data_IF_433978441270
#
_entry.id   IF_433978441270
#
_cell.length_a   1.000
_cell.length_b   1.000
_cell.length_c   1.000
_cell.angle_alpha   90.00
_cell.angle_beta   90.00
_cell.angle_gamma   90.00
#
_symmetry.space_group_name_H-M   'P 1'
#
loop_
_entity.id
_entity.type
_entity.pdbx_description
1 polymer ?
#
# COMPACT_ATOMS: atom_id res chain seq x y z
N UNK A 1 24.41 7.41 -12.20
CA UNK A 1 23.30 7.16 -11.11
C UNK A 1 23.59 6.05 -10.16
N UNK A 2 24.16 6.66 -9.07
CA UNK A 2 25.12 6.19 -7.71
C UNK A 2 23.39 5.57 -6.92
N UNK A 3 24.09 3.83 -6.50
CA UNK A 3 22.87 3.02 -5.99
C UNK A 3 22.94 3.89 -4.69
N UNK A 4 22.87 4.50 -4.75
CA UNK A 4 22.96 5.52 -3.04
C UNK A 4 21.50 5.95 -3.16
N UNK A 5 20.81 6.98 -4.12
CA UNK A 5 20.08 8.05 -4.63
C UNK A 5 18.39 6.86 -4.18
N UNK A 6 18.38 5.78 -4.46
CA UNK A 6 17.27 5.32 -4.95
C UNK A 6 16.65 4.73 -3.58
N UNK A 7 17.21 4.71 -2.18
CA UNK A 7 16.54 4.07 -1.08
C UNK A 7 16.89 4.94 0.15
N UNK A 8 15.66 5.32 0.91
CA UNK A 8 16.06 6.80 1.54
C UNK A 8 16.36 5.64 3.23
N UNK A 9 17.40 5.93 3.48
CA UNK A 9 18.31 5.48 4.44
C UNK A 9 17.40 6.65 5.68
N UNK A 10 16.72 7.70 5.47
CA UNK A 10 15.18 8.73 6.15
C UNK A 10 14.77 9.24 5.31
N UNK A 11 13.12 8.72 5.85
CA UNK A 11 12.14 9.17 5.31
C UNK A 11 11.89 10.81 5.97
N UNK A 12 11.64 11.89 5.65
CA UNK A 12 11.73 13.27 6.33
C UNK A 12 10.18 13.25 6.69
N UNK A 13 10.47 14.03 8.16
CA UNK A 13 9.21 13.66 9.07
C UNK A 13 8.78 12.54 9.49
N UNK A 14 9.21 11.60 9.05
CA UNK A 14 8.92 10.45 9.88
C UNK A 14 10.02 9.88 10.91
N UNK A 15 9.78 9.75 11.81
CA UNK A 15 10.47 9.62 12.79
C UNK A 15 10.77 7.58 13.31
N UNK A 16 10.98 7.07 12.11
CA UNK A 16 11.06 5.56 11.93
C UNK A 16 12.45 4.86 12.44
N UNK A 17 12.40 3.86 12.67
CA UNK A 17 13.51 2.71 13.26
C UNK A 17 14.62 2.63 11.69
N UNK A 18 15.48 1.39 11.68
CA UNK A 18 16.86 1.33 10.90
C UNK A 18 16.09 1.37 9.50
N UNK A 19 15.90 1.97 8.26
CA UNK A 19 15.00 2.03 7.06
C UNK A 19 16.25 1.28 6.26
N UNK A 20 15.88 0.00 5.75
CA UNK A 20 16.41 -1.38 4.91
C UNK A 20 15.28 -1.66 3.75
N UNK A 21 16.14 -1.20 2.49
CA UNK A 21 15.67 -1.90 1.45
C UNK A 21 16.08 -3.59 1.51
N UNK A 22 15.45 -4.26 1.58
CA UNK A 22 15.13 -5.38 1.21
C UNK A 22 14.63 -6.58 0.30
N UNK A 23 15.28 -5.48 -0.86
CA UNK A 23 14.17 -6.11 -2.40
C UNK A 23 14.06 -7.70 -2.79
N UNK A 24 14.65 -8.52 -1.97
CA UNK A 24 14.40 -10.00 -1.91
C UNK A 24 13.29 -10.48 -1.48
N UNK A 25 12.55 -9.71 -0.54
CA UNK A 25 11.47 -9.89 0.34
C UNK A 25 9.94 -9.59 -0.86
N UNK A 26 10.81 -9.01 -1.86
CA UNK A 26 9.50 -8.83 -2.93
C UNK A 26 9.47 -9.99 -3.77
N UNK A 27 10.39 -10.96 -4.06
CA UNK A 27 10.75 -11.61 -4.90
C UNK A 27 10.28 -13.00 -3.50
N UNK A 28 9.77 -13.09 -2.86
CA UNK A 28 9.19 -14.10 -1.41
C UNK A 28 8.02 -14.18 -1.79
N UNK A 29 7.50 -15.67 -2.22
CA UNK A 29 5.64 -15.56 -2.21
C UNK A 29 4.95 -15.15 -1.09
N UNK A 30 5.98 -16.12 -0.05
CA UNK A 30 5.08 -15.96 1.35
C UNK A 30 4.88 -14.27 1.85
N UNK A 31 5.99 -13.78 1.67
CA UNK A 31 5.76 -12.50 2.35
C UNK A 31 4.71 -11.57 1.46
N UNK A 32 3.92 -11.91 0.29
CA UNK A 32 3.27 -11.17 -0.51
C UNK A 32 1.97 -12.09 0.56
N UNK A 33 1.42 -13.14 0.95
CA UNK A 33 0.64 -14.17 1.87
C UNK A 33 0.26 -13.02 3.08
N UNK A 34 0.97 -12.99 3.59
CA UNK A 34 1.30 -11.85 4.87
C UNK A 34 1.01 -10.00 5.05
N UNK A 35 1.91 -9.90 3.63
CA UNK A 35 1.36 -8.39 3.18
C UNK A 35 -0.24 -8.47 2.83
N UNK A 36 -0.94 -9.60 1.82
CA UNK A 36 -2.32 -8.97 2.04
C UNK A 36 -3.33 -9.31 2.89
N UNK A 37 -2.72 -10.16 3.78
CA UNK A 37 -3.64 -10.29 5.07
C UNK A 37 -4.36 -9.40 5.45
N UNK A 38 -4.12 -8.25 5.58
CA UNK A 38 -5.10 -7.50 6.77
C UNK A 38 -6.55 -7.48 5.56
N UNK A 39 -6.12 -7.09 3.75
CA UNK A 39 -7.11 -7.23 3.17
C UNK A 39 -8.11 -8.17 3.39
N UNK A 40 -8.12 -9.37 3.92
CA UNK A 40 -8.82 -10.27 3.77
C UNK A 40 -10.30 -10.06 4.89
N UNK A 41 -11.31 -10.60 5.06
CA UNK A 41 -12.16 -10.27 5.83
C UNK A 41 -13.55 -11.35 6.11
N UNK A 42 -13.60 -12.45 5.46
CA UNK A 42 -13.91 -13.60 5.75
C UNK A 42 -12.59 -15.02 5.64
N UNK A 43 -13.06 -15.85 6.82
CA UNK A 43 -12.89 -17.03 6.90
C UNK A 43 -12.07 -17.76 5.27
N UNK A 44 -13.49 -17.61 4.34
CA UNK A 44 -13.34 -18.50 3.00
C UNK A 44 -11.71 -17.35 2.08
N UNK A 45 -12.08 -16.22 2.52
CA UNK A 45 -10.56 -15.64 1.63
C UNK A 45 -9.14 -15.84 2.45
N UNK A 46 -9.18 -16.34 3.56
CA UNK A 46 -7.99 -16.87 4.34
C UNK A 46 -7.74 -18.42 3.97
N UNK A 47 -8.72 -18.53 3.53
CA UNK A 47 -8.69 -20.12 3.19
C UNK A 47 -7.96 -20.29 1.47
N UNK A 48 -8.60 -19.07 0.59
CA UNK A 48 -7.88 -18.79 -0.34
C UNK A 48 -6.63 -18.53 -0.33
N UNK A 49 -6.28 -17.15 0.06
CA UNK A 49 -5.11 -17.14 0.32
C UNK A 49 -3.85 -17.50 0.92
N UNK A 50 -3.76 -18.31 1.87
CA UNK A 50 -2.89 -19.70 2.71
C UNK A 50 -3.20 -20.56 1.82
N UNK A 51 -4.44 -21.55 2.08
CA UNK A 51 -4.14 -22.86 1.51
C UNK A 51 -3.72 -23.58 2.61
N UNK A 52 -2.53 -24.64 1.35
CA UNK A 52 -1.90 -25.41 2.19
C UNK A 52 -0.75 -24.58 3.01
N UNK A 53 -0.09 -23.35 2.60
CA UNK A 53 0.90 -22.67 2.99
C UNK A 53 1.12 -22.06 4.34
N UNK A 54 -0.66 -21.77 5.10
CA UNK A 54 -0.64 -21.92 6.08
C UNK A 54 0.45 -21.37 7.20
N UNK A 55 0.72 -22.37 7.51
CA UNK A 55 1.78 -22.28 8.53
C UNK A 55 3.44 -21.71 8.61
N UNK A 56 3.49 -21.98 6.90
CA UNK A 56 4.55 -21.09 6.13
C UNK A 56 5.15 -19.58 6.38
N UNK A 57 3.57 -19.48 5.90
CA UNK A 57 3.14 -17.92 5.84
C UNK A 57 3.50 -17.13 6.87
N UNK A 58 2.83 -17.87 8.01
CA UNK A 58 2.67 -17.57 9.80
C UNK A 58 4.24 -17.54 10.13
N UNK A 59 5.17 -18.37 10.37
CA UNK A 59 6.17 -18.10 10.27
C UNK A 59 7.56 -17.62 9.28
N UNK A 60 7.15 -17.37 8.39
CA UNK A 60 7.48 -16.15 7.56
C UNK A 60 7.40 -14.85 8.31
N UNK A 61 6.06 -14.57 8.43
CA UNK A 61 5.78 -13.36 9.03
C UNK A 61 6.54 -12.52 10.56
N UNK A 62 6.41 -13.85 10.87
CA UNK A 62 6.98 -14.09 12.65
C UNK A 62 8.32 -13.30 12.57
N UNK A 63 8.90 -14.01 11.60
CA UNK A 63 10.30 -13.81 11.37
C UNK A 63 10.49 -12.13 10.91
N UNK A 64 9.99 -12.29 9.34
CA UNK A 64 9.87 -10.61 9.25
C UNK A 64 9.51 -9.53 10.41
N UNK A 65 8.76 -9.20 11.37
CA UNK A 65 7.91 -8.91 12.40
C UNK A 65 9.07 -8.82 13.61
N UNK A 66 10.01 -9.93 13.73
CA UNK A 66 10.26 -10.18 14.30
C UNK A 66 12.31 -8.86 14.35
N UNK A 67 12.36 -8.57 13.18
CA UNK A 67 13.46 -8.02 12.92
C UNK A 67 13.57 -6.70 13.17
N UNK A 68 15.17 -6.12 13.62
CA UNK A 68 15.50 -4.94 14.36
C UNK A 68 15.17 -3.87 13.22
N UNK A 69 15.32 -4.00 11.75
CA UNK A 69 14.89 -3.34 10.83
C UNK A 69 14.02 -3.34 10.10
N UNK A 70 13.20 -1.93 9.82
CA UNK A 70 12.33 -1.64 8.97
C UNK A 70 12.69 -1.74 7.68
N UNK A 71 12.07 -3.07 6.78
CA UNK A 71 11.88 -2.81 5.65
C UNK A 71 11.44 -1.21 4.97
N UNK A 72 11.83 -1.19 3.85
CA UNK A 72 10.98 0.08 3.07
C UNK A 72 11.08 -0.45 1.69
N UNK A 73 10.00 0.03 1.03
CA UNK A 73 10.13 -0.03 -0.55
C UNK A 73 9.29 1.29 -0.88
N UNK A 74 9.66 1.44 -2.20
CA UNK A 74 9.86 2.99 -2.53
C UNK A 74 8.93 2.69 -3.92
N UNK A 75 8.01 3.66 -4.52
CA UNK A 75 6.96 3.61 -5.79
C UNK A 75 7.59 5.04 -6.30
N UNK A 76 8.10 4.98 -7.62
CA UNK A 76 8.47 6.49 -8.14
C UNK A 76 6.91 6.97 -8.81
N UNK A 77 6.84 8.05 -8.43
CA UNK A 77 5.84 8.90 -8.78
C UNK A 77 5.97 9.80 -9.73
N UNK A 78 5.34 10.86 -10.46
CA UNK A 78 5.65 11.46 -11.62
C UNK A 78 5.93 13.09 -10.70
N UNK A 79 6.67 13.82 -11.40
CA UNK A 79 7.32 14.85 -10.72
C UNK A 79 7.94 14.67 -9.50
N UNK A 80 9.20 13.67 -9.33
CA UNK A 80 9.93 13.21 -8.35
C UNK A 80 9.36 12.20 -7.26
N UNK A 81 7.74 12.64 -7.13
CA UNK A 81 7.24 12.43 -6.23
C UNK A 81 7.25 10.62 -5.37
N UNK A 82 7.24 10.11 -4.40
CA UNK A 82 7.16 8.94 -4.08
C UNK A 82 6.26 8.47 -2.93
N UNK A 83 5.87 7.10 -3.68
CA UNK A 83 4.84 6.52 -2.48
C UNK A 83 6.39 5.45 -1.58
N UNK A 84 6.41 5.24 -0.27
CA UNK A 84 7.20 4.53 0.68
C UNK A 84 6.25 3.60 1.46
N UNK A 85 6.54 2.48 1.23
CA UNK A 85 5.64 1.03 2.47
C UNK A 85 6.88 0.48 3.49
N UNK A 86 6.97 1.51 4.18
CA UNK A 86 7.16 0.99 5.79
C UNK A 86 6.84 -0.45 6.50
N UNK A 87 7.36 -1.07 7.02
CA UNK A 87 7.00 -2.28 7.67
C UNK A 87 8.24 -1.76 9.06
N UNK A 88 6.84 -1.47 10.17
CA UNK A 88 7.58 -0.47 11.02
C UNK A 88 7.68 -2.02 11.83
N UNK A 89 8.09 -2.79 12.67
CA UNK A 89 8.94 -3.56 13.71
C UNK A 89 8.65 -3.17 14.65
N UNK A 90 8.53 -2.34 15.29
CA UNK A 90 8.09 -2.21 16.64
C UNK A 90 7.38 -3.05 17.50
N UNK A 91 8.03 -3.54 19.12
CA UNK A 91 7.12 -4.31 19.95
C UNK A 91 6.13 -3.73 19.94
N UNK A 92 5.21 -4.31 20.12
CA UNK A 92 3.83 -4.14 20.41
C UNK A 92 3.06 -2.80 19.45
N UNK A 93 3.53 -2.33 18.54
CA UNK A 93 3.28 -1.27 17.28
C UNK A 93 3.55 -1.68 15.92
N UNK A 94 3.45 -2.90 15.72
CA UNK A 94 3.88 -3.27 14.53
C UNK A 94 3.03 -3.08 13.20
N UNK A 95 3.41 -2.69 11.95
CA UNK A 95 2.67 -2.28 11.19
C UNK A 95 2.97 -1.75 9.64
N UNK A 96 2.24 -1.59 9.15
CA UNK A 96 3.18 -0.87 7.42
C UNK A 96 2.54 0.50 7.58
N UNK A 97 3.33 1.35 7.10
CA UNK A 97 3.26 2.95 6.89
C UNK A 97 2.87 2.92 5.47
N UNK A 98 2.35 3.72 4.59
CA UNK A 98 2.10 4.22 3.25
C UNK A 98 2.46 5.67 3.65
N UNK A 99 3.44 6.30 2.99
CA UNK A 99 4.04 7.19 3.14
C UNK A 99 4.33 8.36 1.81
N UNK A 100 3.73 9.23 1.38
CA UNK A 100 3.98 10.24 0.12
C UNK A 100 4.73 11.18 0.58
N UNK A 101 5.98 11.45 -0.75
CA UNK A 101 7.04 12.37 -0.33
C UNK A 101 7.49 12.89 -1.47
N UNK A 102 8.00 13.74 -1.25
CA UNK A 102 8.54 14.71 -2.60
C UNK A 102 9.89 15.26 -1.82
N UNK A 103 10.92 15.18 -2.41
CA UNK A 103 12.35 15.79 -2.16
C UNK A 103 12.41 17.31 -1.60
N UNK A 104 11.77 18.19 -1.85
CA UNK A 104 11.42 19.52 -1.80
C UNK A 104 10.38 19.40 -0.32
N UNK A 105 10.21 18.74 0.38
CA UNK A 105 9.35 18.21 0.84
C UNK A 105 9.82 18.39 2.80
N UNK A 106 9.55 19.48 3.24
CA UNK A 106 10.47 19.49 4.52
C UNK A 106 9.94 17.89 5.50
N UNK A 107 8.54 17.35 5.21
CA UNK A 107 7.90 15.94 5.85
C UNK A 107 6.92 14.92 4.94
N UNK A 108 7.15 13.89 5.01
CA UNK A 108 6.25 13.10 4.00
C UNK A 108 5.01 13.02 4.86
N UNK A 109 3.88 12.94 3.81
CA UNK A 109 2.38 13.02 4.03
C UNK A 109 1.92 11.25 4.39
N UNK A 110 1.56 10.82 5.50
CA UNK A 110 0.69 9.63 5.44
C UNK A 110 -0.99 9.36 5.10
N UNK A 111 -0.63 8.35 4.36
CA UNK A 111 -1.71 8.34 3.15
C UNK A 111 -2.80 6.99 3.78
N UNK A 112 -1.91 6.05 4.45
CA UNK A 112 -2.49 5.18 5.07
C UNK A 112 -2.00 4.50 6.01
N UNK A 113 -2.18 3.27 6.84
CA UNK A 113 -1.79 2.95 8.25
C UNK A 113 -2.23 1.64 8.37
N UNK A 114 -1.32 0.99 8.02
CA UNK A 114 -2.29 -0.92 8.25
C UNK A 114 -1.66 -1.69 9.56
N UNK A 115 -2.26 -1.19 10.56
CA UNK A 115 -2.39 -1.74 12.17
C UNK A 115 -3.51 -2.08 12.93
N UNK A 116 -3.41 -2.58 14.02
CA UNK A 116 -4.40 -2.56 14.86
C UNK A 116 -5.36 -1.21 15.07
N UNK A 117 -4.37 0.18 14.93
CA UNK A 117 -5.45 1.05 14.91
C UNK A 117 -5.26 2.13 13.00
N UNK A 118 -5.94 1.07 12.50
CA UNK A 118 -6.34 1.37 10.86
C UNK A 118 -6.61 2.53 10.46
N UNK A 119 -5.51 3.01 9.57
CA UNK A 119 -6.17 4.30 8.54
C UNK A 119 -6.10 4.68 7.35
N UNK A 120 -6.95 4.39 6.86
CA UNK A 120 -7.10 4.77 5.33
C UNK A 120 -8.97 4.71 4.87
N UNK A 121 -9.15 4.33 3.74
CA UNK A 121 -8.08 4.42 2.65
C UNK A 121 -7.25 5.39 1.64
N UNK A 122 -6.42 5.48 1.62
CA UNK A 122 -5.29 6.65 1.15
C UNK A 122 -4.99 6.62 -0.53
N UNK A 123 -5.96 5.65 -0.72
CA UNK A 123 -5.50 5.58 -2.84
C UNK A 123 -6.88 5.08 -3.25
N UNK A 124 -7.45 5.98 -4.11
CA UNK A 124 -8.15 5.32 -5.23
C UNK A 124 -8.12 4.15 -6.73
N UNK A 125 -8.63 3.44 -6.87
CA UNK A 125 -8.41 2.92 -8.24
C UNK A 125 -7.92 3.59 -8.94
N UNK A 126 -8.04 4.50 -9.59
CA UNK A 126 -7.03 5.83 -10.67
C UNK A 126 -5.50 5.29 -10.02
N UNK A 127 -5.51 5.88 -9.01
CA UNK A 127 -4.41 6.45 -8.26
C UNK A 127 -3.59 5.14 -7.75
N UNK A 128 -3.94 4.19 -7.85
CA UNK A 128 -3.23 2.76 -7.47
C UNK A 128 -2.75 2.22 -8.82
N UNK A 129 -3.81 2.58 -9.72
CA UNK A 129 -3.44 2.03 -10.90
C UNK A 129 -1.83 2.64 -11.46
N UNK A 130 -1.84 4.39 -11.79
CA UNK A 130 -1.10 5.21 -12.05
C UNK A 130 0.20 4.66 -11.30
N UNK A 131 0.50 4.82 -9.83
CA UNK A 131 1.28 4.07 -9.64
C UNK A 131 1.94 3.09 -9.47
N UNK A 132 1.01 1.84 -10.34
CA UNK A 132 1.57 0.60 -10.54
C UNK A 132 1.79 0.34 -11.37
N UNK A 133 1.94 1.19 -12.42
CA UNK A 133 1.52 0.91 -14.18
C UNK A 133 2.70 2.17 -14.47
N UNK A 134 3.44 3.08 -14.12
CA UNK A 134 4.36 3.91 -14.29
C UNK A 134 5.83 3.36 -14.41
N UNK A 135 6.51 3.75 -15.51
CA UNK A 135 7.62 3.22 -15.53
C UNK A 135 9.06 4.12 -15.27
N UNK A 136 8.65 5.19 -13.99
CA UNK A 136 9.61 6.08 -13.79
C UNK A 136 10.67 5.29 -12.82
N UNK A 137 12.41 5.63 -13.12
CA UNK A 137 13.16 4.53 -12.05
C UNK A 137 12.86 5.48 -11.09
N UNK A 138 13.84 4.70 -10.21
CA UNK A 138 13.72 4.65 -8.98
C UNK A 138 13.19 4.54 -7.45
N UNK A 139 12.16 3.52 -8.16
CA UNK A 139 11.42 2.67 -7.24
C UNK A 139 12.07 1.60 -6.89
N UNK A 140 11.97 0.67 -6.27
CA UNK A 140 11.99 -0.55 -5.30
C UNK A 140 12.11 -1.79 -6.31
N UNK A 141 11.41 -1.20 -7.20
CA UNK A 141 11.30 -2.64 -8.39
C UNK A 141 10.56 -1.82 -9.36
N UNK A 142 10.88 -2.48 -10.57
CA UNK A 142 10.43 -2.20 -11.96
C UNK A 142 9.26 -2.54 -11.98
N UNK A 143 8.89 -3.94 -11.35
CA UNK A 143 7.29 -4.62 -11.70
C UNK A 143 5.86 -4.12 -11.46
N UNK A 144 5.19 -3.81 -12.55
CA UNK A 144 3.78 -3.65 -11.84
C UNK A 144 3.22 -4.60 -10.83
N UNK A 145 3.10 -5.55 -10.76
CA UNK A 145 2.51 -6.39 -9.92
C UNK A 145 2.53 -6.07 -8.62
N UNK A 146 4.49 -6.57 -8.34
CA UNK A 146 5.07 -5.84 -7.33
C UNK A 146 4.16 -4.91 -6.78
N UNK A 147 4.03 -3.53 -7.59
CA UNK A 147 3.44 -2.28 -7.00
C UNK A 147 2.30 -2.40 -6.63
N UNK A 148 1.25 -2.66 -7.52
CA UNK A 148 -0.15 -2.93 -7.18
C UNK A 148 -0.29 -3.66 -5.77
N UNK A 149 0.45 -4.96 -5.54
CA UNK A 149 0.22 -5.72 -4.55
C UNK A 149 0.69 -5.17 -3.15
N UNK A 150 1.88 -3.92 -2.99
CA UNK A 150 2.43 -3.49 -2.17
C UNK A 150 1.67 -2.12 -1.71
N UNK A 151 0.82 -1.53 -2.52
CA UNK A 151 -0.07 -0.57 -2.13
C UNK A 151 -1.40 -0.66 -2.32
N UNK A 152 -2.01 -2.27 -2.40
CA UNK A 152 -3.03 -2.43 -2.31
C UNK A 152 -3.90 -2.98 -0.76
N UNK A 153 -3.53 -2.85 0.08
CA UNK A 153 -4.00 -2.79 1.66
C UNK A 153 -4.01 -1.23 2.02
N UNK A 154 -3.25 0.26 1.23
CA UNK A 154 -3.76 1.62 0.97
C UNK A 154 -5.03 1.96 0.20
N UNK A 155 -5.89 0.91 -0.41
CA UNK A 155 -6.63 1.31 -1.66
C UNK A 155 -7.68 1.10 -0.85
N UNK A 156 -9.07 1.66 -1.62
CA UNK A 156 -10.47 1.58 -0.67
C UNK A 156 -11.55 2.16 -1.67
N UNK A 157 -11.87 1.77 -2.73
CA UNK A 157 -12.78 2.42 -3.80
C UNK A 157 -13.86 1.98 -4.14
N UNK A 158 -14.90 1.85 -4.19
CA UNK A 158 -16.64 1.67 -4.27
C UNK A 158 -16.78 1.65 -6.02
N UNK A 159 -15.91 2.47 -6.66
CA UNK A 159 -15.79 3.01 -7.98
C UNK A 159 -14.80 1.93 -8.92
N UNK A 160 -14.63 0.80 -8.37
CA UNK A 160 -13.68 -0.39 -9.13
C UNK A 160 -14.23 -0.68 -10.83
N UNK A 161 -13.73 -0.87 -11.61
CA UNK A 161 -13.76 -1.17 -12.92
C UNK A 161 -14.48 -2.90 -13.62
N UNK A 162 -14.68 -3.29 -14.06
CA UNK A 162 -15.18 -4.62 -14.26
C UNK A 162 -13.69 -5.25 -14.88
N UNK A 163 -12.27 -4.51 -15.06
CA UNK A 163 -11.38 -5.52 -15.37
C UNK A 163 -10.70 -5.79 -14.35
N UNK A 164 -10.75 -5.01 -13.18
CA UNK A 164 -9.78 -4.94 -12.01
C UNK A 164 -9.84 -6.80 -11.41
N UNK A 165 -10.61 -7.14 -11.62
CA UNK A 165 -10.61 -8.40 -11.03
C UNK A 165 -9.38 -9.56 -12.02
N UNK A 166 -9.54 -8.98 -13.02
CA UNK A 166 -8.52 -10.03 -14.07
C UNK A 166 -6.83 -9.07 -13.83
N UNK A 167 -7.13 -7.96 -13.71
CA UNK A 167 -5.45 -7.20 -13.16
C UNK A 167 -5.00 -7.68 -11.77
N UNK A 168 -5.81 -7.81 -10.82
CA UNK A 168 -5.27 -8.46 -9.61
C UNK A 168 -4.91 -9.31 -9.63
N UNK A 169 -6.31 -10.73 -10.25
CA UNK A 169 -5.43 -11.94 -10.28
C UNK A 169 -4.28 -11.82 -11.09
N UNK A 170 -4.04 -11.36 -12.22
CA UNK A 170 -2.76 -11.57 -12.98
C UNK A 170 -1.72 -11.40 -11.97
N UNK A 171 -1.59 -10.23 -11.16
CA UNK A 171 -0.51 -10.21 -9.95
C UNK A 171 -0.20 -10.96 -8.91
N UNK A 172 -1.74 -11.72 -8.72
CA UNK A 172 -1.36 -12.54 -7.76
C UNK A 172 -0.45 -14.06 -8.22
N UNK A 173 -1.30 -13.86 -9.32
CA UNK A 173 -0.41 -15.15 -10.15
C UNK A 173 0.73 -14.93 -10.21
N UNK A 174 1.23 -13.82 -10.54
CA UNK A 174 2.34 -13.77 -10.71
C UNK A 174 3.23 -13.43 -9.81
N UNK A 175 3.33 -13.25 -8.62
CA UNK A 175 3.95 -13.42 -7.30
C UNK A 175 3.95 -13.85 -5.69
N UNK A 176 2.22 -14.58 -5.90
CA UNK A 176 1.92 -15.47 -4.89
C UNK A 176 1.91 -17.11 -5.44
N UNK A 177 1.69 -18.42 -4.85
CA UNK A 177 1.56 -19.69 -5.15
C UNK A 177 -0.26 -19.81 -4.54
N UNK A 178 -0.94 -18.89 -4.95
CA UNK A 178 -2.53 -18.91 -4.59
C UNK A 178 -3.02 -19.71 -5.56
N UNK A 179 -3.43 -21.09 -5.56
CA UNK A 179 -4.33 -21.83 -6.06
C UNK A 179 -5.56 -21.21 -7.30
N UNK A 180 -6.22 -20.32 -6.81
CA UNK A 180 -7.41 -19.77 -7.37
C UNK A 180 -7.17 -18.27 -7.34
N UNK A 181 -5.90 -17.42 -7.74
CA UNK A 181 -6.30 -16.19 -7.95
C UNK A 181 -7.20 -15.27 -8.57
N UNK A 182 -7.99 -15.46 -9.46
CA UNK A 182 -9.54 -14.75 -10.01
C UNK A 182 -10.45 -14.94 -8.63
N UNK A 183 -11.09 -16.03 -7.99
CA UNK A 183 -11.81 -16.04 -6.63
C UNK A 183 -11.24 -14.94 -5.65
N UNK A 184 -9.94 -15.42 -5.57
CA UNK A 184 -9.06 -14.44 -4.92
C UNK A 184 -9.22 -12.84 -5.17
N UNK A 185 -8.48 -12.85 -6.19
CA UNK A 185 -8.98 -11.33 -6.40
C UNK A 185 -10.29 -10.43 -6.46
N UNK A 186 -11.76 -11.51 -6.76
CA UNK A 186 -12.36 -11.06 -6.58
C UNK A 186 -13.07 -10.37 -4.84
N UNK A 187 -13.03 -11.13 -4.10
CA UNK A 187 -12.83 -11.31 -2.91
C UNK A 187 -12.51 -10.01 -2.13
N UNK A 188 -11.24 -9.87 -2.46
CA UNK A 188 -10.21 -8.93 -2.21
C UNK A 188 -10.86 -7.11 -2.40
N UNK A 189 -11.32 -6.90 -3.88
CA UNK A 189 -12.04 -5.74 -4.30
C UNK A 189 -13.43 -6.21 -4.04
N UNK A 190 -14.00 -6.98 -3.10
CA UNK A 190 -15.18 -6.68 -2.55
C UNK A 190 -15.04 -6.30 -1.59
N UNK A 191 -14.12 -6.97 -0.53
CA UNK A 191 -14.15 -6.54 1.04
C UNK A 191 -13.12 -5.36 1.08
N UNK A 192 -11.87 -5.01 0.65
CA UNK A 192 -11.16 -4.12 0.19
C UNK A 192 -10.74 -3.98 2.09
N UNK A 193 -10.49 -4.94 2.91
CA UNK A 193 -9.72 -5.03 3.68
C UNK A 193 -10.82 -3.85 5.15
N UNK A 194 -9.54 -3.76 5.86
CA UNK A 194 -10.10 -2.78 7.28
C UNK A 194 -10.43 -1.54 6.95
N UNK A 195 -10.35 -0.78 5.72
CA UNK A 195 -10.95 0.53 4.89
C UNK A 195 -12.37 0.61 4.77
N UNK A 196 -12.38 -0.89 4.03
CA UNK A 196 -13.59 -1.27 3.00
C UNK A 196 -13.74 0.02 1.77
N UNK A 197 -14.92 -1.09 0.83
CA UNK A 197 -15.34 0.32 -0.29
C UNK A 197 -15.29 1.74 0.27
N UNK A 198 -14.60 2.79 -0.08
CA UNK A 198 -14.96 4.16 -0.19
C UNK A 198 -15.39 4.66 -1.33
N UNK A 199 -16.59 5.78 -1.38
CA UNK A 199 -17.06 6.70 -2.39
C UNK A 199 -16.25 7.90 -2.62
N UNK A 200 -15.23 8.10 -3.51
CA UNK A 200 -14.61 9.01 -4.00
C UNK A 200 -15.43 10.15 -4.65
N UNK A 201 -14.93 11.44 -4.03
CA UNK A 201 -16.20 12.44 -4.56
C UNK A 201 -14.70 13.39 -4.80
N UNK A 202 -14.95 15.00 -5.69
CA UNK A 202 -14.59 15.65 -6.38
C UNK A 202 -15.41 17.16 -5.39
N UNK A 203 -14.91 17.44 -4.04
CA UNK A 203 -15.38 18.39 -3.16
C UNK A 203 -15.04 19.69 -3.74
N UNK A 204 -15.68 20.77 -3.24
CA UNK A 204 -15.55 22.21 -4.02
C UNK A 204 -14.35 23.11 -3.46
N UNK A 205 -13.33 21.96 -2.99
CA UNK A 205 -11.70 22.65 -3.36
C UNK A 205 -11.53 22.22 -4.34
N UNK A 206 -11.89 21.58 -5.55
CA UNK A 206 -11.12 20.55 -7.01
C UNK A 206 -10.45 19.52 -6.83
N UNK A 207 -9.83 18.93 -5.65
CA UNK A 207 -9.20 17.57 -5.51
C UNK A 207 -10.14 16.46 -5.42
N UNK A 208 -9.63 15.25 -5.40
CA UNK A 208 -10.36 13.94 -5.01
C UNK A 208 -10.36 13.61 -2.95
N UNK A 209 -11.53 13.78 -2.21
CA UNK A 209 -11.49 13.13 -1.10
C UNK A 209 -12.44 11.78 -0.95
N UNK A 210 -12.62 11.05 -0.04
CA UNK A 210 -13.82 10.03 0.32
C UNK A 210 -14.29 10.13 1.07
N UNK A 211 -15.42 9.06 1.46
CA UNK A 211 -16.08 9.23 2.47
C UNK A 211 -15.69 7.68 3.55
N UNK A 212 -14.67 7.42 3.36
CA UNK A 212 -14.01 6.41 4.21
C UNK A 212 -14.06 6.66 6.14
N UNK A 213 -14.13 6.20 6.78
CA UNK A 213 -14.37 6.72 8.16
C UNK A 213 -12.83 6.59 9.14
N UNK A 214 -12.05 5.96 8.35
CA UNK A 214 -10.15 6.25 9.50
C UNK A 214 -9.50 6.60 7.81
N UNK A 215 -9.86 7.35 7.05
CA UNK A 215 -9.64 8.18 5.78
C UNK A 215 -8.54 9.79 6.08
N UNK A 216 -7.63 9.68 5.96
CA UNK A 216 -6.88 11.25 6.34
C UNK A 216 -7.19 12.38 4.97
N UNK A 217 -7.81 11.49 3.76
CA UNK A 217 -8.74 11.93 2.88
C UNK A 217 -10.44 12.13 3.32
N UNK A 218 -10.80 11.95 3.96
CA UNK A 218 -12.35 12.06 4.17
C UNK A 218 -12.77 13.96 5.22
N UNK A 219 -13.07 14.60 3.61
CA UNK A 219 -13.48 16.33 4.31
C UNK A 219 -14.28 16.18 5.70
N UNK A 220 -15.14 15.02 6.21
CA UNK A 220 -15.93 15.05 7.28
C UNK A 220 -15.04 14.71 8.40
N UNK A 221 -13.55 14.33 8.81
CA UNK A 221 -13.44 14.02 10.13
C UNK A 221 -12.25 14.85 10.60
N UNK A 222 -12.13 14.81 12.04
CA UNK A 222 -11.18 15.48 12.73
C UNK A 222 -10.57 15.54 12.48
N UNK A 223 -9.25 14.44 12.21
CA UNK A 223 -7.94 13.94 11.71
C UNK A 223 -7.81 14.46 10.17
N UNK A 224 -8.86 14.78 9.52
CA UNK A 224 -8.30 14.87 7.97
C UNK A 224 -7.12 15.75 7.64
N UNK A 225 -6.22 15.50 6.38
CA UNK A 225 -5.51 16.39 6.41
C UNK A 225 -6.21 18.10 5.83
N UNK A 226 -5.17 18.93 6.18
CA UNK A 226 -5.52 20.14 6.03
C UNK A 226 -5.64 20.25 4.58
N UNK A 227 -6.26 21.35 3.77
CA UNK A 227 -6.89 21.56 2.22
C UNK A 227 -5.43 21.72 1.60
N UNK A 228 -4.64 22.79 2.27
CA UNK A 228 -3.35 22.54 1.49
C UNK A 228 -2.31 21.25 1.16
N UNK A 229 -2.11 20.57 2.14
CA UNK A 229 -2.13 19.09 2.43
C UNK A 229 -2.86 17.75 1.39
N UNK A 230 -3.85 18.15 1.64
CA UNK A 230 -5.32 17.50 0.43
C UNK A 230 -4.29 17.76 -1.08
N UNK A 231 -4.46 18.94 -1.06
CA UNK A 231 -4.23 19.28 -2.38
C UNK A 231 -2.75 19.03 -3.06
N UNK A 232 -1.73 19.11 -2.21
CA UNK A 232 -0.13 18.20 -2.03
C UNK A 232 -0.16 16.59 -2.40
N UNK A 233 -1.19 16.33 -1.84
CA UNK A 233 -1.57 14.73 -2.20
C UNK A 233 -2.20 14.40 -3.57
N UNK A 234 -3.25 15.00 -3.82
CA UNK A 234 -3.58 15.07 -4.97
C UNK A 234 -2.74 15.12 -6.15
N UNK A 235 -1.72 16.18 -6.34
CA UNK A 235 -1.60 17.14 -7.19
C UNK A 235 -0.22 15.89 -7.23
N UNK A 236 0.33 14.99 -6.20
CA UNK A 236 1.08 13.93 -6.60
C UNK A 236 0.91 12.61 -7.12
N UNK A 237 -0.57 12.12 -6.66
CA UNK A 237 -1.09 11.10 -6.72
C UNK A 237 -2.06 11.25 -8.07
N UNK A 238 -1.90 12.45 -9.17
CA UNK A 238 -2.00 12.92 -10.44
C UNK A 238 -1.80 12.20 -11.74
N UNK A 239 -2.77 10.73 -12.48
CA UNK A 239 -1.81 9.92 -13.78
C UNK A 239 -1.03 10.41 -14.24
#
# INVERSE_FOLDING_TARGET
MNSADLQPARIPGYGGGPLTYQAGLLDEPLFWLGHLYSCIQSENAEELLFGADYDAANDFQRRLWARAEWPAFTVSLGADHRLHVVYRTVADDTGTDYLLHHPDWDQAELLARDDGHFMGPGLSWPELVAAADNTLPGGSTTDPHSRLLLLLPAFGDDAVPDDAVGRLAGALHARTSVEDPETLASALLQDQGAPGPARWTIAGHGFSGNDGEYSFRNPTKRFTLSADRLARVAAALTP
#
